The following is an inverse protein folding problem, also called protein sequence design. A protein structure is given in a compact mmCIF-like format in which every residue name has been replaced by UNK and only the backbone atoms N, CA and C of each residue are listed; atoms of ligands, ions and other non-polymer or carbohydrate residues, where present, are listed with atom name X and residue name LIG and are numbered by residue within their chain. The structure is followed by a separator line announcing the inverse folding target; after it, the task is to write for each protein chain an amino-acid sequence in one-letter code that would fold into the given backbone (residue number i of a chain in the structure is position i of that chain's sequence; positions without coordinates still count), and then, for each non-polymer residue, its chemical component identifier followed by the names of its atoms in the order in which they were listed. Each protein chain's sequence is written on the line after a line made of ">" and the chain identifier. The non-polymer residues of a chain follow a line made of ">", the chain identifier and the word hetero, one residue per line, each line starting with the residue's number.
data_IF_059539988580
#
_entry.id   IF_059539988580
#
_cell.length_a   1.000
_cell.length_b   1.000
_cell.length_c   1.000
_cell.angle_alpha   90.00
_cell.angle_beta   90.00
_cell.angle_gamma   90.00
#
_symmetry.space_group_name_H-M   'P 1'
#
loop_
_entity.id
_entity.type
_entity.pdbx_description
1 polymer ?
#
# COMPACT_ATOMS: atom_id res chain seq x y z
N UNK A 1 11.24 19.09 32.09
CA UNK A 1 10.08 18.94 31.00
C UNK A 1 9.77 17.13 31.02
N UNK A 2 9.23 16.63 31.48
CA UNK A 2 8.86 15.00 31.08
C UNK A 2 8.10 14.59 29.77
N UNK A 3 9.21 13.71 28.94
CA UNK A 3 8.75 13.26 27.76
C UNK A 3 7.67 12.56 27.56
N UNK A 4 7.07 13.09 26.03
CA UNK A 4 5.76 12.11 26.11
C UNK A 4 5.85 10.73 25.95
N UNK A 5 4.34 10.16 26.35
CA UNK A 5 4.57 8.86 26.74
C UNK A 5 4.08 8.56 25.22
N UNK A 6 5.30 7.48 24.86
CA UNK A 6 4.97 7.01 23.18
C UNK A 6 3.98 5.84 23.26
N UNK A 7 3.16 5.97 23.74
CA UNK A 7 1.81 4.88 23.69
C UNK A 7 -0.03 5.12 22.93
N UNK A 8 0.07 6.18 21.99
CA UNK A 8 -0.99 6.57 21.52
C UNK A 8 -0.65 6.75 20.44
N UNK A 9 0.20 6.60 19.29
CA UNK A 9 0.35 6.88 18.26
C UNK A 9 -0.86 5.77 16.97
N UNK A 10 -2.14 6.21 17.25
CA UNK A 10 -2.97 5.97 16.52
C UNK A 10 -2.23 5.25 14.75
N UNK A 11 -2.99 4.62 14.54
CA UNK A 11 -2.43 3.94 13.32
C UNK A 11 -2.45 4.37 11.85
N UNK A 12 -3.71 4.75 11.51
CA UNK A 12 -4.12 5.96 10.53
C UNK A 12 -4.63 7.25 11.03
N UNK A 13 -4.64 8.19 10.48
CA UNK A 13 -4.62 9.27 10.77
C UNK A 13 -5.87 10.22 11.16
N UNK A 14 -6.73 10.96 11.27
CA UNK A 14 -7.82 11.43 11.01
C UNK A 14 -7.58 12.91 10.28
N UNK A 15 -9.09 13.74 10.20
CA UNK A 15 -8.84 14.76 9.61
C UNK A 15 -8.52 15.75 9.84
N UNK A 16 -8.62 15.36 11.61
CA UNK A 16 -7.71 16.56 12.14
C UNK A 16 -6.44 16.67 12.87
N UNK A 17 -6.13 15.35 12.37
CA UNK A 17 -3.99 15.27 12.52
C UNK A 17 -3.95 16.14 11.09
N UNK A 18 -4.79 15.20 9.95
CA UNK A 18 -4.11 15.81 8.75
C UNK A 18 -4.07 17.25 8.61
N UNK A 19 -5.76 17.52 8.93
CA UNK A 19 -4.84 19.55 8.61
C UNK A 19 -4.24 20.47 9.59
N UNK A 20 -3.89 19.88 10.75
CA UNK A 20 -2.64 19.96 12.28
C UNK A 20 -1.38 19.81 11.50
N UNK A 21 -0.94 18.73 10.51
CA UNK A 21 0.05 18.65 10.06
C UNK A 21 -0.16 19.66 8.69
N UNK A 22 -1.03 19.84 7.98
CA UNK A 22 -1.03 21.20 6.93
C UNK A 22 -0.88 22.32 7.62
N UNK A 23 -1.17 22.97 9.09
CA UNK A 23 -1.00 23.91 9.72
C UNK A 23 0.42 23.75 10.17
N UNK A 24 0.95 22.98 10.49
CA UNK A 24 2.89 22.89 10.99
C UNK A 24 3.66 22.71 9.61
N UNK A 25 3.46 22.78 8.59
CA UNK A 25 4.38 22.86 7.20
C UNK A 25 4.49 21.46 6.87
N UNK A 26 3.96 20.07 7.43
CA UNK A 26 4.19 18.68 6.90
C UNK A 26 3.69 18.48 5.65
N UNK A 27 2.49 19.05 5.13
CA UNK A 27 2.16 18.55 4.31
C UNK A 27 1.87 19.90 3.10
N UNK A 28 1.93 19.41 2.00
CA UNK A 28 2.05 20.38 0.57
C UNK A 28 0.43 21.00 0.99
N UNK A 29 0.33 22.15 0.57
CA UNK A 29 -1.49 22.61 0.60
C UNK A 29 -2.23 21.96 -0.41
N UNK A 30 -3.63 21.60 -0.13
CA UNK A 30 -4.30 20.79 -0.49
C UNK A 30 -5.23 21.46 -2.13
N UNK A 31 -5.50 21.20 -3.03
CA UNK A 31 -6.09 21.90 -4.03
C UNK A 31 -7.65 21.83 -3.52
N UNK A 32 -8.01 23.21 -3.61
CA UNK A 32 -9.27 23.23 -2.90
C UNK A 32 -10.49 23.63 -4.30
N UNK A 33 -11.69 23.21 -4.35
CA UNK A 33 -12.52 22.85 -4.96
C UNK A 33 -13.95 23.52 -3.87
N UNK A 34 -14.14 25.19 -4.01
CA UNK A 34 -14.87 25.18 -3.50
C UNK A 34 -14.74 25.13 -1.79
N UNK A 35 -15.23 24.30 -1.34
CA UNK A 35 -15.10 24.34 0.53
C UNK A 35 -14.32 23.09 0.54
N UNK A 36 -14.16 22.53 -0.23
CA UNK A 36 -13.63 20.79 -0.03
C UNK A 36 -12.09 21.26 -0.76
N UNK A 37 -11.30 20.42 0.30
CA UNK A 37 -9.59 20.11 -0.06
C UNK A 37 -10.17 18.91 -0.41
N UNK A 38 -9.35 19.06 -1.62
CA UNK A 38 -8.66 17.47 -2.71
C UNK A 38 -7.39 17.44 -2.27
N UNK A 39 -6.78 15.97 -1.71
CA UNK A 39 -5.85 15.42 -1.41
C UNK A 39 -5.43 14.45 -2.17
N UNK A 40 -4.08 14.42 -3.36
CA UNK A 40 -3.86 13.96 -4.18
C UNK A 40 -2.27 12.73 -4.02
N UNK A 41 -2.39 11.95 -4.29
CA UNK A 41 -1.36 10.64 -4.10
C UNK A 41 -0.29 11.40 -3.40
N UNK A 42 0.52 12.78 -3.76
CA UNK A 42 1.50 13.48 -3.50
C UNK A 42 1.09 13.67 -1.40
N UNK A 43 -0.15 13.86 -1.00
CA UNK A 43 -0.19 14.25 0.08
C UNK A 43 -0.34 12.54 0.95
N UNK A 44 -0.76 11.51 0.20
CA UNK A 44 -1.07 10.31 0.46
C UNK A 44 0.39 10.00 1.49
N UNK A 45 1.39 10.30 0.57
CA UNK A 45 3.02 10.16 0.40
C UNK A 45 3.59 10.22 1.37
N UNK A 46 3.41 11.85 1.89
CA UNK A 46 4.00 12.75 3.10
C UNK A 46 3.01 11.96 3.95
N UNK A 47 1.50 11.98 4.48
CA UNK A 47 0.82 11.41 5.26
C UNK A 47 1.35 9.84 5.53
N UNK A 48 1.71 8.97 4.92
CA UNK A 48 2.06 7.76 5.35
C UNK A 48 3.97 8.31 5.68
N UNK A 49 4.61 8.73 4.92
CA UNK A 49 5.84 9.02 5.17
C UNK A 49 6.21 9.25 6.90
N UNK A 50 5.35 10.68 7.01
CA UNK A 50 5.21 11.19 8.65
C UNK A 50 5.29 9.84 9.75
N UNK A 51 3.77 9.13 9.52
CA UNK A 51 3.46 8.30 10.22
C UNK A 51 4.49 7.13 10.37
N UNK A 52 5.65 6.52 9.76
CA UNK A 52 6.45 5.60 9.59
C UNK A 52 7.55 6.08 10.12
N UNK A 53 8.03 7.35 9.92
CA UNK A 53 8.39 8.24 10.86
C UNK A 53 8.62 8.56 12.49
N UNK A 54 7.37 8.71 12.71
CA UNK A 54 6.88 8.59 13.96
C UNK A 54 6.74 6.98 14.66
N UNK A 55 6.43 5.85 13.73
CA UNK A 55 7.20 4.32 14.30
C UNK A 55 8.00 4.36 14.57
N UNK A 56 9.26 5.18 14.14
CA UNK A 56 10.59 4.74 13.98
C UNK A 56 11.19 5.50 15.53
N UNK A 57 10.51 6.44 16.00
CA UNK A 57 9.97 7.51 17.14
C UNK A 57 10.70 8.39 17.17
N UNK A 58 10.39 9.03 15.91
CA UNK A 58 10.63 10.30 15.49
C UNK A 58 9.77 11.60 15.87
N UNK A 59 10.36 12.65 16.98
CA UNK A 59 8.80 13.45 16.96
C UNK A 59 8.32 14.18 16.03
N UNK A 60 7.62 15.26 15.66
CA UNK A 60 7.06 16.31 14.76
C UNK A 60 8.32 17.32 14.69
N UNK A 61 8.93 17.60 15.86
CA UNK A 61 9.77 18.78 15.88
C UNK A 61 11.03 18.03 14.41
N UNK A 62 11.50 16.79 15.20
CA UNK A 62 12.66 16.30 14.20
C UNK A 62 12.26 15.68 13.11
N UNK A 63 10.85 15.24 12.67
CA UNK A 63 10.09 15.16 11.31
C UNK A 63 10.12 16.93 10.44
N UNK A 64 9.77 17.57 11.10
CA UNK A 64 10.14 18.87 10.81
C UNK A 64 11.12 19.61 10.24
N UNK A 65 12.14 19.35 10.83
CA UNK A 65 13.60 19.87 10.69
C UNK A 65 14.03 18.47 9.72
N UNK A 66 13.95 17.86 9.52
CA UNK A 66 14.00 16.91 7.98
C UNK A 66 13.40 17.59 6.71
N UNK A 67 11.79 17.64 6.70
CA UNK A 67 11.25 17.83 5.46
C UNK A 67 11.30 18.68 4.61
N UNK A 68 12.18 19.51 4.59
CA UNK A 68 12.47 20.33 3.51
C UNK A 68 13.59 19.74 2.85
N UNK A 69 14.67 18.85 3.22
CA UNK A 69 15.55 18.22 2.33
C UNK A 69 15.01 16.83 1.97
N UNK A 70 13.31 16.26 2.08
CA UNK A 70 12.68 15.18 1.87
C UNK A 70 12.49 15.46 0.08
N UNK A 71 12.93 14.55 -0.62
CA UNK A 71 12.75 14.43 -2.27
C UNK A 71 11.75 13.52 -2.11
N UNK A 72 11.33 13.70 -3.63
CA UNK A 72 10.30 13.03 -3.99
C UNK A 72 10.56 11.30 -4.17
N UNK A 73 11.81 11.02 -4.34
CA UNK A 73 12.12 9.57 -4.27
C UNK A 73 12.04 8.68 -2.68
N UNK A 74 12.80 9.82 -1.69
CA UNK A 74 12.71 9.45 -0.46
C UNK A 74 11.07 9.30 0.46
N UNK A 75 10.41 10.35 -0.28
CA UNK A 75 8.65 9.58 0.03
C UNK A 75 8.42 8.79 -0.45
N UNK A 76 8.71 8.54 -1.80
CA UNK A 76 8.21 7.18 -2.23
C UNK A 76 8.69 5.77 -1.42
N UNK A 77 9.82 5.89 -1.60
CA UNK A 77 10.56 4.54 -0.73
C UNK A 77 9.88 4.71 0.67
N UNK A 78 9.71 6.02 1.26
CA UNK A 78 8.97 5.88 2.74
C UNK A 78 7.89 5.49 3.15
N UNK A 79 6.81 5.52 1.97
CA UNK A 79 5.51 5.51 1.70
C UNK A 79 5.12 4.58 0.93
N UNK A 80 6.17 3.98 -0.02
CA UNK A 80 5.26 2.87 -0.69
C UNK A 80 4.62 3.51 -1.85
N UNK A 81 3.79 4.45 -2.08
CA UNK A 81 3.18 4.98 -2.52
C UNK A 81 3.79 5.72 -3.49
N UNK A 82 2.94 5.39 -5.01
CA UNK A 82 3.90 5.51 -6.15
C UNK A 82 3.56 7.25 -6.93
N UNK A 83 4.21 7.66 -6.56
CA UNK A 83 4.10 9.54 -7.42
C UNK A 83 3.99 9.44 -8.94
N UNK A 84 3.38 8.92 -9.34
CA UNK A 84 3.21 8.84 -11.04
C UNK A 84 3.39 10.60 -11.60
N UNK A 85 4.54 10.87 -12.10
CA UNK A 85 5.32 12.11 -12.32
C UNK A 85 3.87 12.52 -13.14
N UNK A 86 3.65 14.28 -12.32
CA UNK A 86 2.93 15.06 -13.40
C UNK A 86 1.51 14.58 -14.26
N UNK A 87 1.19 13.30 -13.86
CA UNK A 87 0.12 12.58 -15.39
C UNK A 87 -0.95 13.35 -15.38
N UNK A 88 -0.87 13.97 -16.49
CA UNK A 88 -2.72 14.27 -16.75
C UNK A 88 -3.14 13.74 -16.78
N UNK A 89 -4.29 13.74 -15.60
CA UNK A 89 -4.70 12.29 -15.47
C UNK A 89 -5.55 12.00 -17.51
N UNK A 90 -6.08 11.11 -17.79
CA UNK A 90 -5.91 10.77 -19.14
C UNK A 90 -7.96 11.41 -18.65
N UNK A 91 -8.39 12.15 -19.93
CA UNK A 91 -9.02 12.98 -19.88
C UNK A 91 -10.42 11.73 -20.06
N UNK A 92 -11.13 11.63 -19.06
CA UNK A 92 -12.99 10.94 -18.83
C UNK A 92 -13.45 11.46 -20.01
N UNK A 93 -13.23 12.41 -20.86
CA UNK A 93 -14.07 12.67 -22.01
C UNK A 93 -14.39 11.08 -23.27
N UNK A 94 -12.97 10.25 -22.76
CA UNK A 94 -13.65 9.38 -23.88
C UNK A 94 -13.50 7.50 -23.18
N UNK A 95 -13.81 7.69 -22.03
CA UNK A 95 -14.59 6.17 -21.58
C UNK A 95 -15.95 5.81 -22.11
N UNK A 96 -16.44 7.28 -22.54
CA UNK A 96 -18.15 6.85 -22.97
C UNK A 96 -17.96 6.74 -24.21
N UNK A 97 -16.86 6.93 -25.18
CA UNK A 97 -17.15 7.05 -26.67
C UNK A 97 -16.17 5.32 -26.91
N UNK A 98 -15.96 4.40 -25.96
CA UNK A 98 -15.81 3.36 -26.31
C UNK A 98 -17.06 2.61 -26.35
N UNK A 99 -17.34 2.01 -27.85
CA UNK A 99 -17.84 0.92 -28.07
C UNK A 99 -17.72 -0.81 -27.21
N UNK A 100 -18.73 -0.72 -26.22
CA UNK A 100 -19.20 -1.38 -25.83
C UNK A 100 -18.75 -3.32 -27.03
N UNK A 101 -17.75 -3.68 -26.56
CA UNK A 101 -17.74 -4.77 -27.16
C UNK A 101 -18.78 -6.01 -27.02
N UNK A 102 -19.71 -6.18 -27.22
CA UNK A 102 -21.12 -7.15 -26.31
C UNK A 102 -20.19 -8.45 -26.90
N UNK A 103 -19.85 -8.80 -25.20
CA UNK A 103 -19.76 -10.09 -24.67
C UNK A 103 -20.84 -10.57 -24.83
N UNK A 104 -21.33 -11.81 -25.45
CA UNK A 104 -22.32 -12.75 -25.98
C UNK A 104 -22.37 -13.42 -24.47
N UNK A 105 -23.52 -12.82 -24.08
CA UNK A 105 -24.57 -13.17 -23.26
C UNK A 105 -24.97 -14.80 -23.11
N UNK A 106 -24.68 -15.62 -21.83
CA UNK A 106 -25.77 -16.64 -22.27
C UNK A 106 -27.14 -16.33 -21.82
N UNK A 107 -27.93 -16.93 -22.54
CA UNK A 107 -29.69 -16.83 -22.59
C UNK A 107 -29.89 -17.17 -21.29
N UNK A 108 -31.06 -16.62 -20.69
CA UNK A 108 -31.65 -16.89 -19.49
C UNK A 108 -32.85 -17.69 -20.14
N UNK A 109 -33.64 -19.14 -18.99
CA UNK A 109 -35.15 -19.37 -19.05
C UNK A 109 -35.34 -19.57 -17.37
N UNK A 110 -35.94 -18.62 -16.93
CA UNK A 110 -37.10 -18.60 -15.76
C UNK A 110 -36.98 -19.65 -14.63
N UNK A 111 -37.76 -19.47 -13.45
CA UNK A 111 -37.41 -18.60 -12.39
C UNK A 111 -37.23 -19.07 -10.77
N UNK A 112 -36.57 -18.44 -10.23
CA UNK A 112 -36.55 -18.53 -8.18
C UNK A 112 -35.92 -19.73 -7.71
N UNK A 113 -35.06 -18.93 -5.83
CA UNK A 113 -35.74 -18.47 -5.94
C UNK A 113 -34.24 -17.45 -5.25
N UNK A 114 -34.38 -16.17 -4.56
CA UNK A 114 -33.35 -15.56 -4.11
C UNK A 114 -32.00 -16.32 -4.03
N UNK A 115 -30.86 -15.57 -5.20
CA UNK A 115 -29.48 -15.72 -4.82
C UNK A 115 -28.75 -14.74 -4.32
N UNK A 116 -28.15 -14.62 -3.40
CA UNK A 116 -27.44 -13.89 -2.57
C UNK A 116 -26.47 -12.37 -3.36
N UNK A 117 -26.98 -11.44 -3.39
CA UNK A 117 -25.72 -10.68 -4.16
C UNK A 117 -24.16 -11.21 -3.94
N UNK A 118 -23.81 -11.56 -5.56
CA UNK A 118 -22.60 -11.44 -5.93
C UNK A 118 -21.78 -10.69 -5.21
N UNK A 119 -20.62 -10.90 -4.60
CA UNK A 119 -19.68 -9.95 -4.16
C UNK A 119 -19.28 -9.32 -5.18
N UNK A 120 -19.53 -7.93 -5.24
CA UNK A 120 -18.62 -6.92 -6.18
C UNK A 120 -17.44 -7.70 -6.72
N UNK A 121 -16.25 -7.54 -7.48
CA UNK A 121 -15.10 -8.29 -7.74
C UNK A 121 -14.22 -7.06 -7.29
N UNK A 122 -14.13 -7.47 -5.41
CA UNK A 122 -12.78 -7.48 -5.05
C UNK A 122 -11.74 -7.36 -5.85
N UNK A 123 -11.24 -6.44 -6.29
CA UNK A 123 -9.58 -6.31 -6.94
C UNK A 123 -9.05 -7.72 -6.28
N UNK A 124 -8.67 -8.66 -6.44
CA UNK A 124 -8.44 -9.32 -5.47
C UNK A 124 -6.60 -8.64 -5.47
N UNK A 125 -6.11 -8.47 -4.06
CA UNK A 125 -4.93 -8.45 -4.23
C UNK A 125 -3.70 -9.18 -4.85
N UNK A 126 -2.92 -8.69 -6.04
CA UNK A 126 -1.87 -9.31 -6.31
C UNK A 126 -0.98 -9.47 -5.40
N UNK A 127 -1.02 -11.42 -5.04
CA UNK A 127 -0.13 -11.90 -3.86
C UNK A 127 1.39 -12.40 -4.63
N UNK A 128 2.29 -11.47 -4.27
CA UNK A 128 3.48 -12.18 -4.56
C UNK A 128 3.80 -13.26 -3.31
N UNK A 129 4.52 -14.34 -3.65
CA UNK A 129 4.67 -15.32 -3.48
C UNK A 129 6.57 -15.36 -3.46
N UNK A 130 7.13 -14.95 -2.18
CA UNK A 130 8.77 -14.92 -2.29
C UNK A 130 9.58 -16.28 -1.25
N UNK A 131 10.23 -17.09 -2.27
CA UNK A 131 11.12 -18.43 -1.13
C UNK A 131 11.81 -18.01 0.18
N UNK A 132 11.68 -17.92 0.88
CA UNK A 132 12.69 -17.51 2.03
C UNK A 132 13.47 -18.67 2.65
N UNK A 133 13.01 -19.41 2.30
CA UNK A 133 13.57 -21.59 2.84
C UNK A 133 12.35 -22.43 2.44
N UNK A 134 13.17 -24.04 2.59
CA UNK A 134 12.27 -24.88 2.11
C UNK A 134 10.70 -24.89 3.07
N UNK A 135 9.93 -24.83 1.76
CA UNK A 135 8.28 -24.63 1.77
C UNK A 135 7.96 -23.47 2.81
N UNK A 136 9.06 -22.32 3.04
CA UNK A 136 8.67 -21.17 3.63
C UNK A 136 8.12 -20.19 2.44
N UNK A 137 7.12 -19.27 2.50
CA UNK A 137 7.03 -18.39 1.59
C UNK A 137 6.68 -16.92 2.34
N UNK A 138 7.16 -16.18 2.15
CA UNK A 138 6.47 -14.43 2.29
C UNK A 138 5.57 -14.28 1.16
N UNK A 139 4.31 -13.70 1.86
CA UNK A 139 3.23 -12.92 1.00
C UNK A 139 3.17 -11.89 1.13
N UNK A 140 3.34 -11.26 -0.44
CA UNK A 140 3.46 -9.47 -0.01
C UNK A 140 2.04 -9.56 -1.04
N UNK A 141 0.82 -9.13 -0.55
CA UNK A 141 -0.52 -8.83 -1.05
C UNK A 141 -0.28 -7.02 -1.40
N UNK A 142 -0.82 -6.89 -2.89
CA UNK A 142 -0.23 -5.58 -2.90
C UNK A 142 -2.00 -5.49 -3.14
N UNK A 143 -2.65 -3.92 -3.26
CA UNK A 143 -3.85 -3.50 -3.89
C UNK A 143 -3.27 -3.40 -5.64
N UNK A 144 -3.81 -3.89 -6.25
CA UNK A 144 -3.99 -3.86 -7.78
C UNK A 144 -4.37 -2.70 -8.38
N UNK A 145 -3.41 -1.70 -7.97
CA UNK A 145 -3.12 -0.64 -8.96
C UNK A 145 -2.96 -0.18 -9.74
N UNK A 146 -2.80 -1.28 -10.57
CA UNK A 146 -2.17 -1.22 -11.98
C UNK A 146 -0.49 -1.29 -12.21
N UNK A 147 0.12 -0.78 -11.23
CA UNK A 147 1.16 -0.07 -11.19
C UNK A 147 2.08 -1.59 -11.49
N UNK A 148 2.87 -1.96 -12.28
CA UNK A 148 3.93 -2.81 -12.79
C UNK A 148 4.87 -2.81 -11.80
N UNK A 149 4.96 -3.65 -10.69
CA UNK A 149 5.37 -3.76 -9.59
C UNK A 149 6.69 -5.25 -10.10
N UNK A 150 7.83 -4.65 -10.36
CA UNK A 150 8.71 -5.92 -10.65
C UNK A 150 9.42 -6.28 -9.27
N UNK A 151 9.71 -7.91 -8.73
CA UNK A 151 10.40 -7.92 -7.69
C UNK A 151 11.70 -7.85 -8.61
N UNK A 152 13.65 -7.63 -8.59
CA UNK A 152 14.20 -8.10 -8.94
C UNK A 152 14.82 -9.26 -8.29
N UNK A 153 15.68 -9.90 -9.05
CA UNK A 153 16.62 -11.41 -8.12
C UNK A 153 17.30 -10.33 -6.84
N UNK A 154 17.72 -9.36 -7.22
CA UNK A 154 18.28 -8.61 -5.89
C UNK A 154 17.22 -8.41 -4.81
N UNK A 155 16.12 -7.51 -4.43
CA UNK A 155 15.40 -7.73 -3.89
C UNK A 155 14.73 -8.95 -3.30
N UNK A 156 15.02 -10.13 -4.07
CA UNK A 156 14.72 -11.54 -3.60
C UNK A 156 15.56 -12.14 -2.84
N UNK A 157 16.85 -11.39 -3.02
CA UNK A 157 17.95 -11.74 -2.62
C UNK A 157 18.25 -11.33 -0.79
N UNK A 158 17.97 -10.04 -1.16
CA UNK A 158 17.76 -9.40 0.35
C UNK A 158 16.49 -9.63 0.99
N UNK A 159 15.42 -9.56 0.69
CA UNK A 159 14.46 -10.25 1.23
C UNK A 159 15.02 -11.40 2.08
N UNK A 160 15.41 -12.66 1.25
CA UNK A 160 15.83 -14.01 1.95
C UNK A 160 16.89 -13.59 3.17
N UNK A 161 18.17 -12.66 3.10
CA UNK A 161 18.77 -12.58 3.93
C UNK A 161 18.60 -11.71 5.01
N UNK A 162 17.40 -10.91 4.62
CA UNK A 162 16.80 -10.50 6.33
C UNK A 162 15.77 -11.74 6.59
N UNK A 163 15.28 -12.29 6.11
CA UNK A 163 14.88 -13.63 7.10
C UNK A 163 15.31 -14.78 7.15
N UNK A 164 16.58 -14.82 7.58
CA UNK A 164 17.70 -15.67 7.65
C UNK A 164 17.52 -15.61 9.20
N UNK A 165 17.63 -14.95 9.71
CA UNK A 165 16.75 -15.18 11.72
C UNK A 165 15.90 -15.82 11.82
N UNK A 166 14.94 -15.65 11.17
CA UNK A 166 13.41 -16.05 11.22
C UNK A 166 13.54 -17.27 10.68
N UNK A 167 14.04 -17.62 9.59
CA UNK A 167 14.15 -18.77 9.20
C UNK A 167 14.97 -20.07 10.39
N UNK A 168 16.05 -19.15 10.90
CA UNK A 168 16.85 -20.26 11.94
C UNK A 168 15.67 -20.45 12.94
N UNK A 169 15.42 -19.54 13.19
CA UNK A 169 14.58 -19.77 14.52
C UNK A 169 13.12 -20.73 14.39
N UNK A 170 12.80 -20.28 13.14
CA UNK A 170 11.73 -21.94 12.69
C UNK A 170 12.29 -23.11 12.51
N UNK A 171 13.48 -23.08 12.39
CA UNK A 171 14.24 -24.91 12.11
C UNK A 171 14.34 -25.16 13.34
N UNK A 172 15.02 -24.08 14.74
CA UNK A 172 14.98 -24.66 15.80
C UNK A 172 13.97 -24.71 16.70
N UNK A 173 12.62 -24.28 16.55
CA UNK A 173 11.49 -24.86 16.51
C UNK A 173 10.90 -26.23 16.10
N UNK A 174 10.90 -26.54 15.08
CA UNK A 174 11.05 -27.54 14.23
C UNK A 174 9.44 -27.44 13.66
N UNK A 175 8.95 -25.73 13.38
CA UNK A 175 7.84 -25.13 12.46
C UNK A 175 8.22 -24.89 11.21
N UNK A 176 9.32 -26.32 10.11
CA UNK A 176 9.44 -25.84 8.70
C UNK A 176 8.46 -27.12 8.46
N UNK A 177 7.58 -26.89 7.52
CA UNK A 177 6.43 -27.99 7.27
C UNK A 177 7.58 -29.05 6.33
N UNK A 178 7.55 -30.07 6.69
CA UNK A 178 7.73 -31.00 6.17
C UNK A 178 7.61 -31.27 4.32
N UNK A 179 8.16 -31.55 3.85
CA UNK A 179 8.18 -31.02 2.12
C UNK A 179 7.32 -32.57 2.22
N UNK A 180 5.93 -31.95 1.62
CA UNK A 180 4.85 -32.64 1.07
C UNK A 180 5.23 -32.66 -0.39
N UNK A 181 5.42 -34.44 -0.88
CA UNK A 181 5.75 -34.63 -1.86
C UNK A 181 5.20 -34.12 -2.76
N UNK A 182 5.67 -33.56 -3.64
CA UNK A 182 5.06 -34.06 -5.05
C UNK A 182 4.96 -35.31 -5.41
N UNK A 183 3.76 -35.64 -5.80
CA UNK A 183 3.11 -36.99 -6.58
C UNK A 183 2.31 -36.65 -7.90
N UNK A 184 2.44 -37.45 -8.77
CA UNK A 184 2.39 -36.54 -10.71
C UNK A 184 0.87 -36.89 -10.73
#
# INVERSE_FOLDING_TARGET
>A
MPSPKNGQVRAVPDDRTIRYYGTIGLLERPVLRGRTALYGSRHLAQVVAIKRLQGTGKSLAEIQAMWPQLSDEVLMSLSGVSLAGKGRAPARKEFWKREPVASSAPSMSDPGPAVMARPSPQLAPVELRVPIGPNIYVTIAMPDDGGAFSLSLADVRAIRAAAAPLVAELAHRQLTPHAGEEEP
#
